data_IF_189253748584
#
_entry.id   IF_189253748584
#
_cell.length_a   1.000
_cell.length_b   1.000
_cell.length_c   1.000
_cell.angle_alpha   90.00
_cell.angle_beta   90.00
_cell.angle_gamma   90.00
#
_symmetry.space_group_name_H-M   'P 1'
#
loop_
_entity.id
_entity.type
_entity.pdbx_description
1 polymer ?
#
# COMPACT_ATOMS: atom_id res chain seq x y z
N UNK A 1 16.09 -14.17 -6.98
CA UNK A 1 15.45 -13.66 -6.46
C UNK A 1 15.04 -12.67 -5.95
N UNK A 2 13.94 -12.00 -5.62
CA UNK A 2 14.02 -10.26 -5.69
C UNK A 2 13.36 -10.02 -3.55
N UNK A 3 13.70 -8.82 -3.16
CA UNK A 3 13.47 -8.65 -2.14
C UNK A 3 12.23 -7.56 -1.97
N UNK A 4 12.48 -7.05 -3.11
CA UNK A 4 11.35 -5.94 -3.34
C UNK A 4 10.23 -6.16 -4.31
N UNK A 5 8.81 -6.48 -4.35
CA UNK A 5 8.16 -6.48 -5.64
C UNK A 5 7.33 -5.08 -5.52
N UNK A 6 7.36 -4.17 -7.02
CA UNK A 6 6.68 -3.03 -6.68
C UNK A 6 5.89 -3.32 -8.40
N UNK A 7 4.78 -2.51 -8.03
CA UNK A 7 3.85 -2.57 -9.39
C UNK A 7 2.09 -3.02 -9.25
N UNK A 8 1.60 -3.30 -9.83
CA UNK A 8 -0.42 -3.28 -9.69
C UNK A 8 -0.28 -4.80 -9.10
N UNK A 9 -1.34 -4.60 -7.88
CA UNK A 9 -1.61 -5.56 -7.07
C UNK A 9 -2.45 -7.03 -7.73
N UNK A 10 -3.38 -6.48 -8.44
CA UNK A 10 -4.14 -7.54 -9.37
C UNK A 10 -2.74 -8.37 -10.21
N UNK A 11 -1.65 -7.90 -10.72
CA UNK A 11 -0.60 -8.48 -11.28
C UNK A 11 0.32 -9.31 -10.26
N UNK A 12 0.52 -8.52 -8.96
CA UNK A 12 1.64 -9.04 -8.00
C UNK A 12 0.53 -10.23 -7.73
N UNK A 13 -0.52 -10.40 -6.95
CA UNK A 13 -1.24 -11.39 -6.56
C UNK A 13 -1.48 -12.61 -7.37
N UNK A 14 -1.61 -12.68 -9.01
CA UNK A 14 -1.17 -13.65 -9.72
C UNK A 14 -0.30 -14.55 -10.10
N UNK A 15 0.91 -13.42 -9.53
CA UNK A 15 2.19 -14.28 -9.74
C UNK A 15 2.63 -14.65 -8.59
N UNK A 16 2.62 -13.80 -7.01
CA UNK A 16 3.10 -13.92 -6.46
C UNK A 16 3.22 -15.45 -5.81
N UNK A 17 4.66 -16.14 -5.14
CA UNK A 17 4.87 -17.15 -4.84
C UNK A 17 3.77 -17.44 -3.26
N UNK A 18 3.23 -18.74 -2.97
CA UNK A 18 2.57 -18.95 -1.42
C UNK A 18 3.53 -18.53 -0.75
N UNK A 19 4.88 -18.23 -0.23
CA UNK A 19 5.89 -17.41 1.00
C UNK A 19 6.32 -16.64 0.14
N UNK A 20 5.85 -15.62 1.09
CA UNK A 20 6.58 -14.11 0.82
C UNK A 20 7.62 -13.44 2.17
N UNK A 21 8.09 -14.37 2.70
CA UNK A 21 9.07 -14.53 4.05
C UNK A 21 10.00 -13.45 3.18
N UNK A 22 10.55 -12.09 4.31
CA UNK A 22 12.16 -11.83 4.07
C UNK A 22 11.32 -10.27 2.63
N UNK A 23 10.49 -10.43 2.20
CA UNK A 23 9.76 -9.61 1.06
C UNK A 23 9.27 -8.14 1.35
N UNK A 24 9.54 -7.47 0.73
CA UNK A 24 8.41 -6.03 0.78
C UNK A 24 7.61 -5.83 -0.19
N UNK A 25 6.26 -5.61 -0.37
CA UNK A 25 5.35 -5.47 -1.38
C UNK A 25 5.09 -3.61 -1.33
N UNK A 26 5.46 -2.92 -2.91
CA UNK A 26 4.99 -1.44 -2.82
C UNK A 26 3.77 -1.65 -3.76
N UNK A 27 3.01 -1.30 -3.78
CA UNK A 27 1.77 -1.20 -4.80
C UNK A 27 0.60 -0.26 -4.27
N UNK A 28 -0.34 -0.26 -4.75
CA UNK A 28 -1.62 0.33 -4.67
C UNK A 28 -3.48 -0.90 -5.24
N UNK A 29 -4.13 0.35 -4.60
CA UNK A 29 -5.28 -0.83 -5.32
C UNK A 29 -5.53 -2.07 -4.53
N UNK A 30 -5.61 -1.93 -3.05
CA UNK A 30 -6.10 -3.10 -2.11
C UNK A 30 -7.38 -3.14 -1.44
N UNK A 31 -7.50 -4.18 -1.06
CA UNK A 31 -8.64 -4.32 -0.10
C UNK A 31 -8.10 -4.96 1.73
N UNK A 32 -8.68 -4.82 2.57
CA UNK A 32 -8.44 -5.62 3.78
C UNK A 32 -8.27 -7.30 3.71
N UNK A 33 -8.85 -7.62 2.74
CA UNK A 33 -8.53 -9.44 2.62
C UNK A 33 -7.53 -9.58 1.44
N UNK A 34 -6.92 -8.26 0.76
CA UNK A 34 -5.93 -8.54 -0.12
C UNK A 34 -4.44 -8.32 1.34
N UNK A 35 -4.56 -7.35 1.87
CA UNK A 35 -3.83 -7.82 3.33
C UNK A 35 -3.69 -8.83 4.27
N UNK A 36 -4.59 -9.15 4.37
CA UNK A 36 -4.59 -10.50 5.10
C UNK A 36 -4.26 -11.92 4.50
N UNK A 37 -4.47 -11.89 2.98
CA UNK A 37 -3.98 -12.89 1.97
C UNK A 37 -2.32 -12.71 1.99
N UNK A 38 -1.70 -11.55 1.89
CA UNK A 38 -0.27 -11.11 1.96
C UNK A 38 0.41 -11.52 3.38
N UNK A 39 -0.92 -11.27 4.75
CA UNK A 39 -0.11 -12.10 6.19
C UNK A 39 0.04 -13.41 5.99
N UNK A 40 -1.22 -14.09 5.74
CA UNK A 40 -1.05 -15.71 5.23
C UNK A 40 0.52 -16.17 5.20
N UNK A 41 0.69 -14.98 3.80
CA UNK A 41 2.02 -15.84 3.28
C UNK A 41 2.99 -15.29 3.79
N UNK A 42 2.74 -14.76 4.61
CA UNK A 42 4.38 -14.11 5.22
C UNK A 42 4.97 -13.04 4.92
N UNK A 43 4.65 -12.10 4.16
CA UNK A 43 4.78 -10.82 3.83
C UNK A 43 5.19 -9.91 5.24
N UNK A 44 6.82 -9.63 4.75
CA UNK A 44 7.04 -8.65 6.02
C UNK A 44 6.94 -6.98 6.31
N UNK A 45 6.71 -6.78 4.82
CA UNK A 45 6.39 -5.47 4.63
C UNK A 45 5.40 -5.14 3.38
N UNK A 46 4.69 -4.06 3.96
CA UNK A 46 3.54 -3.85 2.66
C UNK A 46 3.67 -2.24 2.48
N UNK A 47 3.86 -1.83 1.80
CA UNK A 47 3.88 -0.27 1.19
C UNK A 47 2.36 0.41 0.42
N UNK A 48 1.57 0.73 1.09
CA UNK A 48 0.41 1.06 -0.03
C UNK A 48 0.89 2.46 -0.62
N UNK A 49 0.94 3.26 -1.43
CA UNK A 49 1.34 4.26 -1.96
C UNK A 49 -0.08 5.44 -2.24
N UNK A 50 -1.12 4.76 -1.59
CA UNK A 50 -2.03 5.72 -1.26
C UNK A 50 -2.40 5.38 -0.56
N UNK A 51 -3.38 6.36 0.67
CA UNK A 51 -3.84 6.00 1.89
C UNK A 51 -5.00 4.81 1.74
N UNK A 52 -5.74 4.55 3.04
CA UNK A 52 -6.79 3.84 2.98
C UNK A 52 -8.06 4.65 3.21
N UNK A 53 -8.82 4.34 1.95
CA UNK A 53 -10.69 5.02 2.99
C UNK A 53 -11.49 3.78 2.95
N UNK A 54 -12.45 4.06 4.00
CA UNK A 54 -13.31 2.72 4.36
C UNK A 54 -13.03 0.99 4.06
N UNK A 55 -11.44 1.30 4.20
CA UNK A 55 -11.11 -0.07 4.05
C UNK A 55 -10.51 -0.57 2.79
N UNK A 56 -10.46 0.39 2.24
CA UNK A 56 -9.91 0.09 0.90
C UNK A 56 -8.82 1.44 0.59
N UNK A 57 -7.93 0.74 -0.59
CA UNK A 57 -6.77 1.21 -1.45
C UNK A 57 -7.32 2.02 -2.66
N UNK A 58 -7.59 3.04 -2.97
CA UNK A 58 -8.00 3.57 -4.17
C UNK A 58 -6.85 3.82 -5.51
N UNK A 59 -6.66 3.49 -6.32
CA UNK A 59 -5.90 3.99 -7.59
C UNK A 59 -6.51 5.42 -7.62
N UNK A 60 -4.37 5.38 -8.07
CA UNK A 60 -4.00 7.10 -8.24
C UNK A 60 -5.32 7.98 -8.90
N UNK A 61 -6.01 7.33 -10.02
CA UNK A 61 -7.14 7.75 -10.99
C UNK A 61 -8.09 8.02 -10.01
N UNK A 62 -8.75 7.60 -9.09
CA UNK A 62 -9.65 7.81 -7.68
C UNK A 62 -8.97 9.02 -7.03
N UNK A 63 -7.55 9.21 -6.54
CA UNK A 63 -7.00 10.23 -5.82
C UNK A 63 -6.81 11.08 -6.89
N UNK A 64 -6.60 11.00 -8.20
CA UNK A 64 -6.49 12.87 -9.01
C UNK A 64 -7.53 13.29 -9.21
N UNK A 65 -8.93 12.20 -9.02
CA UNK A 65 -10.43 12.69 -9.48
C UNK A 65 -10.44 13.44 -8.41
N UNK A 66 -10.42 12.89 -6.60
CA UNK A 66 -11.31 13.74 -5.52
C UNK A 66 -10.17 15.13 -5.34
N UNK A 67 -8.88 14.69 -5.67
CA UNK A 67 -7.70 16.04 -5.62
C UNK A 67 -8.05 17.02 -6.68
N UNK A 68 -8.71 16.85 -7.91
CA UNK A 68 -9.26 18.05 -8.81
C UNK A 68 -10.68 18.43 -8.46
N UNK A 69 -11.60 17.63 -7.90
CA UNK A 69 -12.89 18.06 -7.27
C UNK A 69 -12.62 19.40 -6.17
N UNK A 70 -11.51 18.86 -6.07
CA UNK A 70 -11.18 19.81 -4.16
C UNK A 70 -10.23 20.97 -4.58
N UNK A 71 -9.82 21.19 -5.69
CA UNK A 71 -8.98 22.43 -6.13
C UNK A 71 -10.37 23.30 -7.01
N UNK A 72 -10.52 24.36 -6.49
CA UNK A 72 -11.52 25.44 -6.68
C UNK A 72 -10.73 26.65 -7.66
N UNK A 73 -10.10 25.52 -8.53
CA UNK A 73 -9.81 26.36 -10.34
C UNK A 73 -10.62 25.33 -11.64
N UNK A 74 -10.85 26.08 -12.83
CA UNK A 74 -11.14 25.34 -14.01
C UNK A 74 -10.00 23.90 -14.18
N UNK A 75 -10.40 23.28 -14.53
CA UNK A 75 -9.18 21.77 -14.74
C UNK A 75 -8.22 22.34 -15.56
N UNK A 76 -8.64 23.17 -16.63
CA UNK A 76 -7.94 23.98 -17.79
C UNK A 76 -6.44 24.33 -17.13
N UNK A 77 -6.92 24.96 -15.71
CA UNK A 77 -5.68 25.99 -14.86
C UNK A 77 -5.28 25.16 -13.75
N UNK A 78 -5.54 23.49 -13.63
CA UNK A 78 -4.75 23.05 -12.43
C UNK A 78 -3.37 22.42 -13.20
N UNK A 79 -2.63 22.78 -11.78
CA UNK A 79 -0.71 22.68 -11.83
C UNK A 79 -0.55 21.58 -11.51
N UNK A 80 0.90 21.09 -11.66
CA UNK A 80 1.31 20.17 -10.90
C UNK A 80 1.28 20.63 -8.74
N UNK A 81 1.79 22.01 -9.59
CA UNK A 81 2.08 22.51 -7.90
C UNK A 81 0.69 22.54 -6.64
N UNK A 82 -0.48 23.05 -7.68
CA UNK A 82 -1.71 22.95 -6.92
C UNK A 82 -1.93 20.81 -6.66
N UNK A 83 -2.10 20.40 -6.85
CA UNK A 83 -1.91 18.59 -6.70
C UNK A 83 -0.79 18.62 -5.39
N UNK A 84 0.19 19.54 -5.45
CA UNK A 84 1.39 18.74 -4.27
C UNK A 84 0.74 19.74 -2.94
N UNK A 85 -0.13 20.92 -3.42
CA UNK A 85 -0.80 21.85 -2.21
C UNK A 85 -1.67 20.55 -1.45
N UNK A 86 -2.35 20.44 -2.25
CA UNK A 86 -3.43 19.26 -2.02
C UNK A 86 -3.17 17.89 -1.06
N UNK A 87 -2.04 17.44 -1.69
CA UNK A 87 -1.37 16.08 -1.15
C UNK A 87 -0.86 16.61 0.34
N UNK A 88 -0.59 17.96 0.27
CA UNK A 88 0.29 18.01 1.41
C UNK A 88 -1.12 19.02 2.41
N UNK A 89 -1.84 19.42 2.08
CA UNK A 89 -2.82 19.92 2.86
C UNK A 89 -3.46 18.64 3.36
N UNK A 90 -3.65 17.44 3.00
CA UNK A 90 -4.66 16.38 3.25
C UNK A 90 -3.56 15.48 3.96
N UNK A 91 -2.41 15.55 4.40
CA UNK A 91 -1.36 14.77 4.60
C UNK A 91 -1.53 13.99 4.25
N UNK A 92 -1.55 13.47 2.97
CA UNK A 92 -1.20 12.60 1.69
C UNK A 92 0.05 11.81 2.15
N UNK A 93 0.13 10.59 2.45
CA UNK A 93 1.26 9.82 2.57
C UNK A 93 1.40 8.50 2.17
N UNK A 94 2.46 7.65 2.03
CA UNK A 94 2.30 6.54 1.45
C UNK A 94 2.02 5.77 3.34
N UNK A 95 1.27 4.72 3.08
CA UNK A 95 1.20 3.67 3.84
C UNK A 95 2.42 2.22 4.63
N UNK A 96 2.51 2.70 5.35
CA UNK A 96 3.58 1.51 5.79
C UNK A 96 3.26 0.34 7.06
N UNK A 97 2.97 -0.82 6.11
CA UNK A 97 2.30 -1.99 7.07
C UNK A 97 3.18 -3.27 7.38
N UNK A 98 3.50 -3.25 8.67
CA UNK A 98 4.56 -4.13 8.94
C UNK A 98 3.87 -5.82 9.54
N UNK A 99 3.54 -6.62 8.66
CA UNK A 99 2.57 -7.40 8.77
C UNK A 99 3.40 -8.75 9.39
N UNK A 100 4.31 -8.95 9.28
CA UNK A 100 5.41 -10.13 10.04
C UNK A 100 6.52 -9.25 10.92
N UNK A 101 6.14 -9.99 12.23
CA UNK A 101 7.01 -9.33 13.45
C UNK A 101 7.60 -10.77 14.09
N UNK A 102 9.02 -10.78 13.92
CA UNK A 102 9.59 -11.93 14.51
C UNK A 102 9.03 -12.45 15.78
N UNK A 103 8.42 -13.33 15.75
CA UNK A 103 8.08 -13.99 17.03
C UNK A 103 9.45 -14.52 18.14
N UNK A 104 9.86 -13.68 19.15
CA UNK A 104 11.09 -13.56 19.93
C UNK A 104 10.30 -15.12 20.38
N UNK A 105 11.38 -16.25 20.29
CA UNK A 105 11.88 -17.39 20.83
C UNK A 105 10.79 -18.13 21.80
N UNK A 106 10.20 -19.14 20.91
CA UNK A 106 10.22 -20.19 21.97
C UNK A 106 11.02 -20.92 22.21
N UNK A 107 11.29 -21.05 23.93
CA UNK A 107 12.10 -21.45 24.76
C UNK A 107 11.87 -22.90 24.30
N UNK A 108 12.76 -23.66 23.78
CA UNK A 108 12.62 -25.23 24.83
C UNK A 108 13.03 -25.14 26.14
N UNK A 109 11.99 -25.89 26.89
CA UNK A 109 12.46 -26.30 28.26
C UNK A 109 11.36 -27.95 28.17
N UNK A 110 12.06 -27.98 27.38
CA UNK A 110 12.20 -30.27 27.89
C UNK A 110 13.39 -30.16 28.72
N UNK A 111 12.83 -30.40 30.25
CA UNK A 111 13.69 -31.37 30.88
C UNK A 111 13.11 -31.07 32.55
#
# INVERSE_FOLDING_TARGET
>A
NADIIAGDFHFIKKYMPDNLTGKMIITNTMTIEDINELKKRNLDILVAVTPEFSGRYFGTNVIEAILVSLIDKPFEEITHDDYRDMLSKLKFSPKIIYLYVKRNGRKNTSN
#
